data_IF_804240201811
#
_entry.id   IF_804240201811
#
_cell.length_a   1.000
_cell.length_b   1.000
_cell.length_c   1.000
_cell.angle_alpha   90.00
_cell.angle_beta   90.00
_cell.angle_gamma   90.00
#
_symmetry.space_group_name_H-M   'P 1'
#
loop_
_entity.id
_entity.type
_entity.pdbx_description
1 polymer ?
#
# COMPACT_ATOMS: atom_id res chain seq x y z
N UNK A 1 -1.66 54.06 36.65
CA UNK A 1 -1.82 52.88 37.02
C UNK A 1 -2.44 53.33 38.09
N UNK A 2 -3.88 52.23 38.49
CA UNK A 2 -4.69 52.35 39.29
C UNK A 2 -3.98 51.43 40.92
N UNK A 3 -4.15 51.21 41.71
CA UNK A 3 -3.97 50.66 42.88
C UNK A 3 -2.06 49.81 42.65
N UNK A 4 -1.56 50.90 43.87
CA UNK A 4 -0.35 49.91 44.36
C UNK A 4 0.82 48.59 44.11
N UNK A 5 0.30 48.36 42.97
CA UNK A 5 1.18 47.27 42.65
C UNK A 5 2.45 47.62 41.60
N UNK A 6 3.44 46.48 41.97
CA UNK A 6 4.54 46.55 41.59
C UNK A 6 4.40 46.01 39.64
N UNK A 7 5.19 46.38 38.85
CA UNK A 7 5.18 45.79 37.47
C UNK A 7 5.52 44.50 37.59
N UNK A 8 6.36 44.01 38.50
CA UNK A 8 6.60 42.84 39.07
C UNK A 8 5.44 41.78 38.97
N UNK A 9 4.46 42.16 40.01
CA UNK A 9 3.41 41.99 40.55
C UNK A 9 2.33 41.78 39.25
N UNK A 10 2.12 42.84 38.56
CA UNK A 10 1.41 42.58 37.41
C UNK A 10 1.57 41.60 36.00
N UNK A 11 3.13 41.26 36.15
CA UNK A 11 3.86 40.62 35.07
C UNK A 11 3.34 38.71 35.78
N UNK A 12 3.72 38.68 36.92
CA UNK A 12 3.33 37.09 38.21
C UNK A 12 1.98 36.94 37.99
N UNK A 13 1.12 37.53 38.29
CA UNK A 13 -0.50 37.90 37.89
C UNK A 13 -0.80 37.61 36.45
N UNK A 14 -0.41 37.95 35.71
CA UNK A 14 -0.62 37.48 34.33
C UNK A 14 0.28 35.97 34.05
N UNK A 15 1.46 35.69 34.71
CA UNK A 15 1.46 34.01 34.20
C UNK A 15 0.77 33.08 34.73
N UNK A 16 0.07 33.80 35.85
CA UNK A 16 -1.01 32.96 36.90
C UNK A 16 -2.34 32.85 35.80
N UNK A 17 -2.58 33.80 35.56
CA UNK A 17 -3.97 33.95 34.62
C UNK A 17 -3.94 33.42 33.03
N UNK A 18 -2.41 32.97 32.74
CA UNK A 18 -2.24 32.49 31.78
C UNK A 18 -2.09 31.18 31.71
N UNK A 19 -2.07 30.49 33.23
CA UNK A 19 -2.24 28.98 33.38
C UNK A 19 -3.52 28.83 33.43
N UNK A 20 -4.65 29.41 33.52
CA UNK A 20 -5.86 29.00 33.77
C UNK A 20 -6.44 29.46 32.10
N UNK A 21 -5.75 30.28 30.94
CA UNK A 21 -5.90 30.40 29.41
C UNK A 21 -5.08 29.47 28.85
N UNK A 22 -6.10 29.05 28.00
CA UNK A 22 -5.63 28.03 27.23
C UNK A 22 -6.82 26.18 27.34
N UNK A 23 -7.07 25.39 26.09
CA UNK A 23 -7.73 24.22 26.01
C UNK A 23 -6.67 23.25 26.78
N UNK A 24 -7.73 23.14 28.21
CA UNK A 24 -7.32 21.74 28.44
C UNK A 24 -6.57 20.62 27.94
N UNK A 25 -5.80 20.03 28.33
CA UNK A 25 -5.66 18.86 27.81
C UNK A 25 -6.69 17.87 27.69
N UNK A 26 -6.98 17.40 26.42
CA UNK A 26 -7.72 16.40 26.70
C UNK A 26 -7.43 15.12 26.81
N UNK A 27 -8.37 14.40 28.04
CA UNK A 27 -8.06 13.07 28.40
C UNK A 27 -9.06 12.35 27.53
N UNK A 28 -8.89 11.09 27.10
CA UNK A 28 -9.41 10.06 26.40
C UNK A 28 -9.80 9.23 26.58
N UNK A 29 -11.65 8.57 26.55
CA UNK A 29 -11.54 7.65 27.52
C UNK A 29 -10.81 6.66 27.44
N UNK A 30 -11.03 5.82 28.52
CA UNK A 30 -10.35 4.21 28.47
C UNK A 30 -10.53 3.62 27.50
N UNK A 31 -11.93 3.78 26.80
CA UNK A 31 -12.45 2.78 25.92
C UNK A 31 -11.64 3.62 24.41
N UNK A 32 -11.37 4.60 24.47
CA UNK A 32 -10.74 4.88 23.33
C UNK A 32 -9.15 4.76 22.98
N UNK A 33 -8.49 4.65 24.30
CA UNK A 33 -7.38 4.39 24.10
C UNK A 33 -6.89 3.25 23.96
N UNK A 34 -7.85 2.01 24.54
CA UNK A 34 -7.70 0.39 24.10
C UNK A 34 -7.99 0.49 22.54
N UNK A 35 -9.01 0.85 22.08
CA UNK A 35 -9.03 1.06 20.68
C UNK A 35 -7.93 1.55 19.82
N UNK A 36 -7.52 2.38 20.39
CA UNK A 36 -6.50 3.00 19.28
C UNK A 36 -5.23 2.37 19.44
N UNK A 37 -5.00 1.74 20.61
CA UNK A 37 -3.70 0.63 20.77
C UNK A 37 -4.07 -0.51 20.00
N UNK A 38 -5.18 -1.12 19.65
CA UNK A 38 -5.51 -2.20 19.05
C UNK A 38 -5.43 -1.56 17.84
N UNK A 39 -6.01 -0.94 17.11
CA UNK A 39 -6.13 -0.27 15.66
C UNK A 39 -4.03 -0.16 15.21
N UNK A 40 -3.56 0.75 16.02
CA UNK A 40 -2.46 0.81 15.45
C UNK A 40 -1.16 -0.91 15.92
N UNK A 41 -1.72 -1.44 16.76
CA UNK A 41 -0.65 -2.49 16.66
C UNK A 41 -1.31 -3.48 14.96
N UNK A 42 -2.68 -3.35 14.80
CA UNK A 42 -2.66 -4.38 13.45
C UNK A 42 -2.69 -3.37 12.43
N UNK A 43 -1.41 -2.11 12.55
CA UNK A 43 -0.96 -1.19 11.61
C UNK A 43 -1.59 -0.11 11.31
N UNK A 44 -2.95 0.21 11.37
CA UNK A 44 -3.21 1.57 10.77
C UNK A 44 -2.86 2.87 11.53
N UNK A 45 -3.03 3.91 10.48
CA UNK A 45 -2.26 5.31 11.07
C UNK A 45 -3.25 6.19 12.11
N UNK A 46 -2.86 6.57 12.71
CA UNK A 46 -3.63 7.54 13.79
C UNK A 46 -4.55 8.63 12.45
N UNK A 47 -4.54 8.80 11.20
CA UNK A 47 -5.29 9.24 9.96
C UNK A 47 -6.32 8.28 9.33
N UNK A 48 -6.01 6.92 9.56
CA UNK A 48 -7.04 6.25 9.37
C UNK A 48 -8.23 5.82 10.15
N UNK A 49 -7.18 5.60 11.61
CA UNK A 49 -8.41 5.66 12.60
C UNK A 49 -9.48 6.46 12.78
N UNK A 50 -9.02 7.62 12.81
CA UNK A 50 -9.74 8.84 12.77
C UNK A 50 -10.89 8.74 11.39
N UNK A 51 -10.34 8.65 10.53
CA UNK A 51 -10.90 8.81 9.11
C UNK A 51 -12.10 7.94 8.73
N UNK A 52 -11.88 6.49 8.95
CA UNK A 52 -12.16 5.34 8.85
C UNK A 52 -13.59 5.31 9.71
N UNK A 53 -13.69 5.73 10.84
CA UNK A 53 -15.02 6.41 11.83
C UNK A 53 -16.02 5.56 12.15
N UNK A 54 -14.89 4.24 12.51
CA UNK A 54 -15.59 2.65 13.16
C UNK A 54 -15.88 3.62 14.57
N UNK A 55 -15.25 4.42 14.83
CA UNK A 55 -15.51 4.40 16.70
C UNK A 55 -15.59 5.95 16.80
N UNK A 56 -16.35 6.89 17.50
CA UNK A 56 -16.13 8.11 17.54
C UNK A 56 -15.32 8.77 18.37
N UNK A 57 -13.91 9.15 17.97
CA UNK A 57 -12.57 9.92 18.47
C UNK A 57 -12.99 10.88 18.59
N UNK A 58 -13.28 11.57 20.33
CA UNK A 58 -12.78 13.03 20.58
C UNK A 58 -11.49 14.20 20.56
N UNK A 59 -10.90 13.46 19.29
CA UNK A 59 -10.10 14.09 19.37
C UNK A 59 -9.96 14.23 17.46
N UNK A 60 -8.78 15.12 16.68
CA UNK A 60 -8.40 15.12 15.61
C UNK A 60 -7.25 14.13 15.62
N UNK A 61 -7.31 14.15 14.14
CA UNK A 61 -5.94 13.35 13.41
C UNK A 61 -4.31 13.72 14.46
N UNK A 62 -4.81 15.07 14.21
CA UNK A 62 -3.50 15.95 14.57
C UNK A 62 -2.97 16.04 15.91
N UNK A 63 -4.22 15.94 16.50
CA UNK A 63 -3.85 15.89 18.31
C UNK A 63 -3.71 14.34 18.42
N UNK A 64 -4.51 12.74 17.89
CA UNK A 64 -3.43 12.15 18.55
C UNK A 64 -2.08 11.81 17.47
N UNK A 65 -1.69 12.30 16.41
CA UNK A 65 -0.40 11.93 16.41
C UNK A 65 0.55 12.90 17.53
N UNK A 66 0.11 13.91 18.26
CA UNK A 66 0.44 14.44 19.56
C UNK A 66 0.65 13.91 20.28
N UNK A 67 0.12 12.77 20.55
CA UNK A 67 -0.23 11.90 21.86
C UNK A 67 0.95 10.65 21.42
N UNK A 68 0.93 10.29 19.78
CA UNK A 68 2.39 9.46 20.21
C UNK A 68 3.57 10.13 20.64
N UNK A 69 3.69 11.90 19.65
CA UNK A 69 5.24 12.13 20.27
C UNK A 69 5.05 12.54 21.75
N UNK A 70 4.10 12.99 22.75
CA UNK A 70 4.26 13.37 23.93
C UNK A 70 4.24 11.80 25.08
N UNK A 71 4.46 10.37 24.10
CA UNK A 71 4.91 8.95 24.86
C UNK A 71 3.67 8.79 25.13
N UNK A 72 2.44 9.15 25.04
CA UNK A 72 1.44 9.00 25.60
C UNK A 72 1.00 7.44 24.98
N UNK A 73 1.34 7.23 23.23
CA UNK A 73 1.38 6.04 22.96
C UNK A 73 2.52 5.80 22.55
N UNK A 74 3.39 4.73 21.91
CA UNK A 74 4.30 4.44 21.51
C UNK A 74 4.50 4.14 20.30
N UNK A 75 5.49 6.05 19.82
CA UNK A 75 5.47 6.18 18.47
C UNK A 75 6.53 4.95 18.18
N UNK A 76 7.03 3.77 18.47
CA UNK A 76 7.33 2.73 17.53
C UNK A 76 6.54 1.68 16.91
N UNK A 77 5.29 2.33 17.46
CA UNK A 77 4.24 1.09 16.68
C UNK A 77 3.88 2.01 15.53
N UNK A 78 4.03 3.42 14.92
CA UNK A 78 3.63 3.81 14.24
C UNK A 78 4.30 3.11 12.87
N UNK A 79 3.41 3.45 11.50
CA UNK A 79 3.81 2.48 10.63
C UNK A 79 4.81 2.98 9.60
N UNK A 80 5.24 4.08 9.84
CA UNK A 80 6.61 4.98 8.97
C UNK A 80 7.46 5.34 9.47
N UNK A 81 8.84 4.66 9.54
CA UNK A 81 9.97 5.47 9.19
C UNK A 81 10.46 5.82 8.78
N UNK A 82 10.40 7.63 8.38
CA UNK A 82 10.66 8.10 6.62
C UNK A 82 12.02 7.68 5.76
N UNK A 83 11.93 6.85 5.33
CA UNK A 83 13.83 6.72 4.29
C UNK A 83 13.13 7.11 2.97
N UNK A 84 13.67 7.93 2.04
CA UNK A 84 13.85 8.62 1.08
C UNK A 84 14.88 8.15 0.23
N UNK A 85 15.14 7.53 -1.08
CA UNK A 85 16.37 7.58 -2.13
C UNK A 85 16.92 9.35 -2.16
N UNK A 86 17.74 9.31 -2.47
CA UNK A 86 18.52 10.61 -3.06
C UNK A 86 17.57 10.90 -4.11
N UNK A 87 17.61 12.20 -4.62
CA UNK A 87 17.22 12.56 -5.88
C UNK A 87 17.91 12.88 -6.81
N UNK A 88 17.64 11.73 -8.02
CA UNK A 88 18.78 11.47 -9.05
C UNK A 88 19.37 10.32 -9.30
N UNK A 89 19.09 9.41 -8.73
CA UNK A 89 18.90 7.67 -8.74
C UNK A 89 18.57 7.79 -10.23
N UNK A 90 20.25 6.98 -11.04
CA UNK A 90 19.98 6.38 -12.39
C UNK A 90 20.12 5.19 -12.30
N UNK A 91 18.44 4.32 -12.89
CA UNK A 91 18.97 2.58 -12.72
C UNK A 91 20.26 2.11 -14.03
N UNK A 92 20.71 1.29 -13.48
CA UNK A 92 21.81 0.61 -14.85
C UNK A 92 21.79 -0.38 -15.18
N UNK A 93 21.04 -1.05 -14.89
CA UNK A 93 21.01 -2.73 -15.35
C UNK A 93 20.22 -2.66 -16.59
N UNK A 94 20.52 -3.68 -16.71
CA UNK A 94 20.39 -4.33 -18.67
C UNK A 94 19.35 -4.34 -19.06
N UNK A 95 19.25 -4.17 -20.23
CA UNK A 95 17.66 -3.88 -21.22
C UNK A 95 17.53 -5.67 -21.65
N UNK A 96 16.13 -5.58 -22.09
CA UNK A 96 15.53 -6.73 -22.65
C UNK A 96 15.33 -6.39 -23.67
N UNK A 97 15.37 -7.04 -24.39
CA UNK A 97 14.75 -7.09 -26.28
C UNK A 97 13.56 -7.72 -26.68
N UNK A 98 12.68 -7.28 -27.31
CA UNK A 98 11.16 -7.34 -27.54
C UNK A 98 10.09 -7.64 -26.40
N UNK A 99 9.58 -6.58 -26.42
CA UNK A 99 8.72 -6.14 -25.31
C UNK A 99 7.84 -5.10 -26.00
N UNK A 100 6.10 -5.73 -25.26
CA UNK A 100 5.54 -4.29 -25.56
C UNK A 100 5.47 -3.05 -24.70
N UNK A 101 6.00 -1.47 -25.07
CA UNK A 101 5.58 -0.30 -23.88
C UNK A 101 4.35 -0.15 -23.31
N UNK A 102 4.49 0.04 -22.57
CA UNK A 102 3.36 0.63 -21.35
C UNK A 102 2.93 1.85 -22.25
N UNK A 103 3.37 2.87 -23.27
CA UNK A 103 2.73 3.57 -23.67
C UNK A 103 1.94 2.94 -24.83
N UNK A 104 2.27 1.77 -25.35
CA UNK A 104 1.03 0.90 -26.37
C UNK A 104 0.06 0.88 -25.94
N UNK A 105 -0.07 0.95 -24.63
CA UNK A 105 -0.82 0.38 -23.78
C UNK A 105 -2.61 1.61 -24.30
N UNK A 106 -2.02 2.89 -24.31
CA UNK A 106 -3.09 3.78 -24.42
C UNK A 106 -3.64 3.47 -26.27
N UNK A 107 -3.08 3.29 -26.94
CA UNK A 107 -3.43 2.74 -28.24
C UNK A 107 -4.60 1.35 -28.08
N UNK A 108 -3.87 0.59 -27.38
CA UNK A 108 -4.86 -1.26 -27.30
C UNK A 108 -5.94 -0.77 -26.33
N UNK A 109 -6.10 -0.05 -25.79
CA UNK A 109 -6.92 0.88 -24.57
C UNK A 109 -7.34 2.05 -24.28
N UNK A 110 -7.73 2.61 -25.60
CA UNK A 110 -7.93 4.46 -25.25
C UNK A 110 -8.97 4.55 -24.70
N UNK A 111 -9.80 3.63 -23.55
CA UNK A 111 -10.86 4.43 -22.82
C UNK A 111 -9.74 5.13 -21.68
N UNK A 112 -8.31 4.36 -21.59
CA UNK A 112 -7.85 5.12 -20.35
C UNK A 112 -7.25 6.56 -20.45
N UNK A 113 -7.28 6.84 -21.77
CA UNK A 113 -7.05 8.29 -22.34
C UNK A 113 -8.08 9.07 -22.27
N UNK A 114 -9.49 8.64 -22.78
CA UNK A 114 -10.38 10.11 -22.71
C UNK A 114 -11.21 9.63 -21.40
N UNK A 115 -11.85 9.10 -20.54
CA UNK A 115 -12.47 9.32 -19.43
C UNK A 115 -11.34 9.89 -18.46
N UNK A 116 -9.88 10.40 -18.34
CA UNK A 116 -9.56 10.83 -17.17
C UNK A 116 -8.56 11.97 -18.12
N UNK A 117 -9.29 13.20 -17.90
CA UNK A 117 -8.30 14.42 -17.23
C UNK A 117 -8.06 14.56 -16.38
N UNK A 118 -7.22 15.45 -15.11
CA UNK A 118 -6.17 15.45 -14.24
C UNK A 118 -6.91 15.07 -12.70
N UNK A 119 -7.76 14.42 -13.03
CA UNK A 119 -8.69 13.64 -11.82
C UNK A 119 -8.85 12.29 -12.48
N UNK A 120 -8.16 11.04 -11.84
CA UNK A 120 -7.99 9.77 -12.48
C UNK A 120 -9.48 8.87 -12.05
N UNK A 121 -9.88 8.61 -12.87
CA UNK A 121 -11.28 7.93 -12.43
C UNK A 121 -11.05 6.61 -12.94
N UNK A 122 -9.91 5.77 -12.18
CA UNK A 122 -8.98 4.18 -12.48
C UNK A 122 -10.32 3.51 -12.92
N UNK A 123 -10.22 2.56 -14.17
CA UNK A 123 -10.57 1.47 -14.57
C UNK A 123 -10.29 0.35 -13.36
N UNK A 124 -11.57 -0.36 -13.07
CA UNK A 124 -11.51 -1.62 -12.46
C UNK A 124 -10.66 -2.76 -13.87
N UNK A 125 -9.57 -3.61 -13.32
CA UNK A 125 -9.32 -4.59 -13.44
C UNK A 125 -7.41 -4.32 -14.34
N UNK A 126 -7.02 -3.07 -14.57
CA UNK A 126 -5.06 -3.13 -14.70
C UNK A 126 -4.65 -3.61 -13.15
N UNK A 127 -3.57 -4.38 -13.72
CA UNK A 127 -2.26 -4.52 -12.22
C UNK A 127 -1.36 -4.19 -12.53
N UNK A 128 -0.59 -4.09 -11.14
CA UNK A 128 0.78 -3.80 -11.80
C UNK A 128 1.42 -5.09 -11.35
N UNK A 129 2.91 -5.49 -11.72
CA UNK A 129 3.31 -6.49 -11.38
C UNK A 129 4.75 -6.16 -10.97
N UNK A 130 5.27 -6.88 -9.79
CA UNK A 130 6.69 -6.72 -8.94
C UNK A 130 7.16 -8.17 -8.62
N UNK A 131 8.67 -8.56 -8.31
CA UNK A 131 9.15 -9.14 -7.50
C UNK A 131 9.86 -8.42 -6.62
N UNK A 132 8.92 -9.04 -5.13
CA UNK A 132 9.82 -8.91 -3.88
C UNK A 132 11.08 -10.03 -3.91
N UNK A 133 12.63 -10.14 -4.12
CA UNK A 133 13.75 -10.60 -3.64
C UNK A 133 14.27 -11.14 -2.09
N UNK A 134 14.03 -12.14 -1.88
CA UNK A 134 14.73 -12.91 -0.72
C UNK A 134 15.81 -13.01 -0.08
N UNK A 135 16.30 -13.06 1.08
CA UNK A 135 18.12 -13.08 1.19
C UNK A 135 19.14 -13.90 0.40
N UNK A 136 20.11 -13.16 0.36
CA UNK A 136 21.07 -13.80 -1.05
C UNK A 136 20.79 -13.73 -2.50
N UNK A 137 19.37 -13.09 -2.40
CA UNK A 137 18.70 -13.49 -4.25
C UNK A 137 18.69 -14.29 -4.19
N UNK A 138 18.12 -15.43 -3.70
CA UNK A 138 18.03 -17.06 -3.98
C UNK A 138 16.42 -17.38 -4.26
N UNK A 139 15.42 -16.42 -3.27
CA UNK A 139 14.23 -16.49 -3.42
C UNK A 139 13.58 -15.51 -3.90
N UNK A 140 11.92 -15.50 -4.06
CA UNK A 140 11.16 -14.32 -4.78
C UNK A 140 9.89 -14.93 -4.26
N UNK A 141 8.91 -13.30 -4.32
CA UNK A 141 7.09 -13.03 -4.09
C UNK A 141 7.17 -12.53 -5.40
N UNK A 142 6.17 -13.06 -6.01
CA UNK A 142 5.31 -12.41 -7.29
C UNK A 142 4.29 -11.59 -6.58
N UNK A 143 4.62 -9.87 -6.12
CA UNK A 143 3.49 -9.11 -5.79
C UNK A 143 2.66 -8.80 -7.13
N UNK A 144 1.32 -8.65 -7.64
CA UNK A 144 0.44 -8.24 -8.25
C UNK A 144 -0.36 -6.93 -7.47
N UNK A 145 -0.89 -5.83 -7.89
CA UNK A 145 -1.23 -4.58 -7.14
C UNK A 145 -2.43 -4.36 -7.97
N UNK A 146 -3.85 -4.31 -7.87
CA UNK A 146 -4.95 -3.74 -9.11
C UNK A 146 -5.02 -2.15 -8.60
N UNK A 147 -4.91 -1.39 -9.65
CA UNK A 147 -4.39 -0.18 -9.67
C UNK A 147 -6.00 0.97 -8.57
N UNK A 148 -7.01 -0.23 -8.82
CA UNK A 148 -7.86 0.78 -8.56
C UNK A 148 -8.05 0.85 -6.85
N UNK A 149 -8.57 -0.48 -6.74
CA UNK A 149 -8.93 -1.21 -5.21
C UNK A 149 -7.46 -1.14 -4.38
N UNK A 150 -6.37 -0.84 -5.09
CA UNK A 150 -5.40 -1.40 -4.44
C UNK A 150 -5.05 -2.94 -4.09
N UNK A 151 -5.50 -3.70 -4.21
CA UNK A 151 -6.07 -4.86 -3.47
C UNK A 151 -4.23 -5.64 -4.14
N UNK A 152 -4.29 -6.05 -2.86
CA UNK A 152 -2.50 -6.69 -3.19
C UNK A 152 -2.48 -8.27 -3.10
N UNK A 153 -1.80 -8.90 -4.35
CA UNK A 153 -1.82 -10.34 -4.38
C UNK A 153 -0.45 -10.72 -4.24
N UNK A 154 0.05 -11.66 -3.74
CA UNK A 154 1.03 -12.13 -3.57
C UNK A 154 1.44 -13.91 -3.97
N UNK A 155 2.01 -14.04 -4.46
CA UNK A 155 2.27 -15.53 -5.56
C UNK A 155 3.79 -15.90 -4.99
N UNK A 156 4.00 -17.26 -4.56
CA UNK A 156 5.25 -18.09 -3.88
C UNK A 156 5.76 -18.98 -5.43
N UNK A 157 6.59 -18.78 -6.40
CA UNK A 157 7.19 -19.29 -7.12
C UNK A 157 7.97 -20.06 -6.23
N UNK A 158 8.61 -21.26 -6.86
CA UNK A 158 9.31 -22.39 -6.58
C UNK A 158 11.05 -21.37 -6.22
N UNK A 159 11.35 -20.82 -7.33
CA UNK A 159 12.48 -20.17 -7.50
C UNK A 159 12.39 -18.68 -8.05
N UNK A 160 13.28 -18.64 -9.03
CA UNK A 160 13.22 -16.66 -9.56
C UNK A 160 14.21 -17.09 -10.91
N UNK A 161 13.72 -18.24 -11.61
CA UNK A 161 14.14 -18.31 -12.72
C UNK A 161 12.58 -18.27 -13.59
N UNK A 162 12.42 -17.18 -14.87
CA UNK A 162 11.30 -16.99 -15.86
C UNK A 162 10.07 -17.82 -15.83
N UNK A 163 10.64 -19.62 -15.73
CA UNK A 163 9.63 -20.75 -15.55
C UNK A 163 8.93 -21.06 -14.43
N UNK A 164 9.81 -20.32 -13.02
CA UNK A 164 8.88 -20.49 -11.74
C UNK A 164 8.29 -19.23 -11.62
N UNK A 165 8.35 -18.57 -12.21
CA UNK A 165 7.47 -17.38 -12.32
C UNK A 165 5.87 -18.05 -13.10
N UNK A 166 6.60 -17.75 -14.43
CA UNK A 166 5.32 -18.39 -15.30
C UNK A 166 4.06 -19.31 -14.74
N UNK A 167 5.01 -20.45 -13.92
CA UNK A 167 4.52 -21.65 -13.39
C UNK A 167 3.45 -21.05 -12.18
N UNK A 168 3.86 -20.18 -10.94
CA UNK A 168 3.23 -19.22 -10.06
C UNK A 168 1.65 -18.37 -11.19
N UNK A 169 2.45 -18.23 -12.31
CA UNK A 169 1.54 -16.88 -12.84
C UNK A 169 0.41 -17.82 -13.35
N UNK A 170 0.34 -18.83 -14.01
CA UNK A 170 -0.26 -20.10 -14.59
C UNK A 170 -1.41 -20.46 -13.61
N UNK A 171 -0.81 -20.92 -12.64
CA UNK A 171 -1.47 -21.64 -11.38
C UNK A 171 -2.63 -20.48 -11.15
N UNK A 172 -1.98 -19.52 -10.55
CA UNK A 172 -3.08 -18.26 -10.05
C UNK A 172 -4.24 -17.68 -11.01
N UNK A 173 -3.70 -17.68 -12.35
CA UNK A 173 -4.70 -16.84 -13.37
C UNK A 173 -5.84 -18.51 -13.79
N UNK A 174 -5.52 -19.62 -13.68
CA UNK A 174 -6.14 -20.77 -13.98
C UNK A 174 -7.21 -21.08 -12.64
N UNK A 175 -7.01 -20.21 -11.63
CA UNK A 175 -7.92 -20.10 -10.30
C UNK A 175 -8.61 -18.94 -10.11
N UNK A 176 -8.93 -18.14 -11.26
CA UNK A 176 -9.49 -17.30 -11.03
C UNK A 176 -10.48 -17.02 -12.54
N UNK A 177 -11.74 -16.23 -12.35
CA UNK A 177 -12.64 -15.99 -13.79
C UNK A 177 -11.70 -15.15 -15.00
N UNK A 178 -11.73 -15.83 -15.74
CA UNK A 178 -11.22 -14.90 -17.06
C UNK A 178 -11.60 -13.75 -17.07
N UNK A 179 -10.88 -12.89 -17.57
CA UNK A 179 -11.34 -11.71 -17.84
C UNK A 179 -11.34 -10.50 -16.77
N UNK A 180 -11.61 -10.68 -15.41
CA UNK A 180 -11.13 -10.24 -14.07
C UNK A 180 -10.04 -8.83 -13.89
N UNK A 181 -9.00 -9.55 -14.64
CA UNK A 181 -8.10 -8.42 -14.86
C UNK A 181 -7.37 -8.38 -16.33
N UNK A 182 -8.14 -7.25 -17.26
CA UNK A 182 -7.70 -6.81 -17.74
C UNK A 182 -6.11 -6.87 -18.50
N UNK A 183 -5.57 -6.09 -17.71
CA UNK A 183 -4.19 -6.02 -18.13
C UNK A 183 -2.82 -5.89 -17.10
N UNK A 184 -2.00 -6.47 -17.36
CA UNK A 184 -0.25 -6.64 -16.64
C UNK A 184 0.59 -5.53 -16.29
N UNK A 185 1.02 -4.88 -16.01
CA UNK A 185 2.55 -3.84 -16.35
C UNK A 185 3.60 -4.06 -15.11
N UNK A 186 4.86 -5.14 -15.96
CA UNK A 186 5.68 -5.61 -15.07
C UNK A 186 6.84 -4.33 -15.51
N UNK A 187 7.76 -4.28 -14.77
CA UNK A 187 9.46 -4.11 -15.03
C UNK A 187 9.79 -4.68 -16.08
N UNK A 188 10.96 -4.16 -16.50
CA UNK A 188 11.76 -5.19 -17.60
C UNK A 188 12.70 -5.93 -17.08
N UNK A 189 12.22 -6.77 -15.69
CA UNK A 189 12.93 -7.81 -15.06
C UNK A 189 12.72 -8.92 -15.92
N UNK A 190 13.99 -9.61 -16.31
CA UNK A 190 14.14 -11.03 -17.17
C UNK A 190 13.47 -12.54 -16.76
N UNK A 191 13.00 -12.01 -15.44
CA UNK A 191 12.01 -13.13 -14.67
C UNK A 191 10.69 -12.90 -15.56
N UNK A 192 10.57 -11.94 -15.86
CA UNK A 192 9.07 -12.03 -17.19
C UNK A 192 10.07 -11.99 -18.42
N UNK A 193 10.81 -12.99 -18.65
CA UNK A 193 10.57 -12.87 -20.46
C UNK A 193 9.53 -13.72 -20.98
N UNK A 194 8.84 -14.82 -20.46
CA UNK A 194 8.08 -15.62 -20.93
C UNK A 194 6.47 -14.85 -20.91
N UNK A 195 6.51 -13.36 -20.90
CA UNK A 195 5.40 -13.07 -20.81
C UNK A 195 4.45 -13.50 -22.27
N UNK A 196 4.51 -14.08 -23.54
CA UNK A 196 3.88 -13.81 -24.25
C UNK A 196 3.10 -15.64 -24.21
N UNK A 197 3.94 -16.18 -23.77
CA UNK A 197 2.97 -17.49 -23.28
C UNK A 197 1.85 -17.47 -22.38
N UNK A 198 2.12 -16.51 -21.44
CA UNK A 198 1.09 -16.26 -20.35
C UNK A 198 0.34 -15.17 -20.89
N UNK A 199 0.24 -14.68 -21.43
CA UNK A 199 -0.56 -13.26 -22.36
C UNK A 199 -1.88 -14.02 -23.17
N UNK A 200 -1.00 -14.94 -24.49
CA UNK A 200 -2.07 -15.81 -24.71
C UNK A 200 -2.64 -16.84 -24.10
N UNK A 201 -2.19 -17.16 -22.96
CA UNK A 201 -3.29 -18.83 -22.63
C UNK A 201 -4.45 -17.74 -21.64
N UNK A 202 -3.98 -16.64 -21.09
CA UNK A 202 -5.12 -16.06 -19.86
C UNK A 202 -5.77 -15.28 -21.02
N UNK A 203 -5.77 -14.73 -21.86
CA UNK A 203 -6.08 -13.78 -23.00
C UNK A 203 -6.07 -12.73 -21.74
N UNK A 204 -5.05 -12.25 -21.42
CA UNK A 204 -4.96 -10.55 -20.49
C UNK A 204 -3.78 -9.99 -21.27
N UNK A 205 -3.93 -8.59 -21.27
CA UNK A 205 -2.71 -8.07 -22.43
C UNK A 205 -1.62 -7.53 -21.09
N UNK A 206 0.11 -8.02 -21.16
CA UNK A 206 1.15 -7.15 -20.74
C UNK A 206 1.42 -6.51 -21.16
N UNK A 207 2.03 -5.40 -20.47
CA UNK A 207 3.28 -4.46 -21.07
C UNK A 207 4.27 -4.31 -20.14
N UNK A 208 5.04 -3.08 -20.69
CA UNK A 208 6.46 -3.31 -19.80
C UNK A 208 6.87 -1.78 -19.37
N UNK A 209 7.18 -1.34 -18.27
CA UNK A 209 7.61 0.08 -18.14
C UNK A 209 8.59 -0.05 -18.74
N UNK A 210 8.80 1.75 -18.97
CA UNK A 210 9.93 2.22 -19.34
C UNK A 210 11.36 1.95 -18.35
N UNK A 211 12.36 2.03 -18.91
CA UNK A 211 13.59 1.46 -18.10
C UNK A 211 14.05 2.65 -17.41
N UNK A 212 14.13 3.25 -16.33
CA UNK A 212 14.47 4.60 -15.85
C UNK A 212 13.41 4.92 -15.48
N UNK A 213 11.96 4.58 -15.29
CA UNK A 213 11.17 5.28 -14.84
C UNK A 213 9.88 4.83 -13.72
N UNK A 214 10.71 4.58 -12.43
CA UNK A 214 10.11 4.16 -11.36
C UNK A 214 8.52 4.57 -11.36
N UNK A 215 8.32 5.89 -11.40
CA UNK A 215 6.78 6.54 -11.54
C UNK A 215 5.57 6.12 -12.23
N UNK A 216 6.18 5.41 -12.96
CA UNK A 216 4.86 4.34 -14.14
C UNK A 216 4.50 3.38 -13.13
N UNK A 217 5.07 2.61 -12.24
CA UNK A 217 4.58 1.61 -11.01
C UNK A 217 4.93 2.12 -9.74
N UNK A 218 4.60 3.22 -9.48
CA UNK A 218 4.61 3.88 -8.16
C UNK A 218 3.99 2.46 -7.30
N UNK A 219 3.01 2.44 -7.54
CA UNK A 219 1.67 1.56 -6.90
C UNK A 219 2.38 0.52 -6.15
N UNK A 220 3.39 -0.59 -6.89
CA UNK A 220 4.37 -1.85 -6.50
C UNK A 220 5.00 -1.45 -5.79
N UNK A 221 5.90 -0.18 -5.81
CA UNK A 221 7.05 0.11 -5.09
C UNK A 221 6.89 0.92 -3.29
N UNK A 222 5.41 1.39 -3.56
CA UNK A 222 4.94 1.33 -2.08
C UNK A 222 4.07 0.29 -1.41
N UNK A 223 3.37 -0.58 -2.42
CA UNK A 223 3.05 -2.23 -1.71
C UNK A 223 3.97 -3.07 -1.12
N UNK A 224 4.83 -2.98 -2.24
CA UNK A 224 5.99 -3.99 -1.33
C UNK A 224 6.86 -3.09 -0.09
N UNK A 225 6.92 -1.91 0.25
CA UNK A 225 7.36 -1.31 0.75
C UNK A 225 6.85 -1.99 2.28
N UNK A 226 5.46 -2.50 2.07
CA UNK A 226 5.01 -2.31 3.24
C UNK A 226 4.66 -3.45 3.38
N UNK A 227 4.60 -4.81 2.61
CA UNK A 227 4.91 -6.19 2.86
C UNK A 227 6.34 -6.53 3.31
N UNK A 228 6.77 -5.49 2.74
CA UNK A 228 8.47 -5.78 3.73
C UNK A 228 8.35 -5.50 5.18
N UNK A 229 7.55 -4.29 5.33
CA UNK A 229 7.77 -3.99 6.98
C UNK A 229 6.48 -4.42 8.47
N UNK A 230 5.44 -5.39 7.41
CA UNK A 230 4.68 -5.94 8.00
C UNK A 230 4.81 -7.89 7.89
N UNK A 231 5.85 -8.41 7.17
CA UNK A 231 6.05 -9.64 7.08
C UNK A 231 6.61 -10.92 6.21
N UNK A 232 7.51 -9.63 5.25
CA UNK A 232 8.93 -10.11 4.18
C UNK A 232 9.77 -9.52 4.03
N UNK A 233 10.56 -9.14 5.29
CA UNK A 233 11.73 -8.63 5.20
C UNK A 233 12.74 -9.13 4.19
N UNK A 234 13.97 -8.36 4.22
CA UNK A 234 15.08 -8.16 2.83
C UNK A 234 16.13 -9.68 3.26
N UNK A 235 15.65 -9.68 4.86
CA UNK A 235 16.93 -11.18 5.42
C UNK A 235 16.15 -12.46 5.13
N UNK A 236 14.45 -12.09 4.77
CA UNK A 236 14.04 -13.65 4.56
C UNK A 236 14.42 -14.58 3.76
N UNK A 237 14.59 -15.51 3.88
CA UNK A 237 14.10 -16.89 3.03
C UNK A 237 13.32 -17.12 2.63
N UNK A 238 12.08 -16.89 1.26
CA UNK A 238 11.04 -17.45 1.10
C UNK A 238 10.87 -18.63 1.05
N UNK A 239 12.09 -19.65 0.66
CA UNK A 239 12.08 -21.07 0.67
C UNK A 239 11.44 -21.56 1.99
N UNK A 240 11.73 -21.13 2.82
CA UNK A 240 11.10 -21.43 4.64
C UNK A 240 9.84 -20.77 4.59
N UNK A 241 9.19 -20.69 3.76
CA UNK A 241 7.45 -20.28 4.09
C UNK A 241 6.77 -20.55 2.55
N UNK A 242 5.47 -20.60 2.77
CA UNK A 242 4.55 -21.05 1.81
C UNK A 242 3.60 -19.84 1.27
N UNK A 243 3.47 -20.51 0.09
CA UNK A 243 2.10 -19.60 -0.18
C UNK A 243 0.97 -18.91 1.07
N UNK A 244 0.69 -19.92 1.91
CA UNK A 244 -0.10 -19.43 2.75
C UNK A 244 -0.12 -18.17 3.64
N UNK A 245 1.14 -18.22 4.10
CA UNK A 245 2.43 -17.41 4.79
C UNK A 245 2.12 -15.83 4.01
N UNK A 246 2.89 -16.17 2.88
CA UNK A 246 3.00 -14.71 1.88
C UNK A 246 1.52 -14.15 1.89
N UNK A 247 0.46 -15.07 1.24
CA UNK A 247 -0.66 -14.76 1.00
C UNK A 247 -1.36 -13.94 2.71
N UNK A 248 -1.27 -14.28 3.24
CA UNK A 248 -1.73 -13.98 5.07
C UNK A 248 -1.25 -12.52 5.07
N UNK A 249 0.45 -12.19 5.04
CA UNK A 249 1.28 -11.26 4.62
C UNK A 249 0.01 -9.77 3.69
N UNK A 250 -0.15 -10.05 2.42
CA UNK A 250 -0.97 -9.89 2.31
C UNK A 250 -2.40 -9.26 2.62
N UNK A 251 -3.12 -10.52 2.74
CA UNK A 251 -4.36 -10.11 3.48
C UNK A 251 -4.97 -8.95 4.85
N UNK A 252 -3.55 -9.31 5.47
CA UNK A 252 -3.24 -8.20 6.22
C UNK A 252 -3.63 -6.48 5.79
N UNK A 253 -2.57 -7.14 4.70
CA UNK A 253 -2.28 -5.01 4.45
C UNK A 253 -3.83 -5.00 3.74
N UNK A 254 -4.53 -6.12 3.06
CA UNK A 254 -5.69 -5.17 2.10
C UNK A 254 -7.13 -5.66 3.16
N UNK A 255 -6.92 -5.54 4.15
CA UNK A 255 -8.34 -5.35 5.48
C UNK A 255 -7.62 -4.09 6.59
N UNK A 256 -6.32 -3.19 5.99
CA UNK A 256 -6.13 -2.03 6.77
C UNK A 256 -6.78 -0.92 5.54
N UNK A 257 -7.41 0.14 6.28
CA UNK A 257 -8.29 0.87 5.43
C UNK A 257 -7.48 2.32 4.95
N UNK A 258 -7.58 2.86 3.84
CA UNK A 258 -6.52 3.58 2.84
C UNK A 258 -7.02 4.88 2.94
N UNK A 259 -7.11 6.36 3.15
CA UNK A 259 -7.13 7.60 2.65
C UNK A 259 -7.60 7.67 1.37
N UNK A 260 -6.95 6.63 0.54
CA UNK A 260 -6.41 6.93 -1.03
C UNK A 260 -7.72 6.51 -1.18
N UNK A 261 -8.61 5.78 -0.80
CA UNK A 261 -9.76 5.16 -1.08
C UNK A 261 -11.20 5.29 0.08
N UNK A 262 -10.82 6.45 0.21
CA UNK A 262 -11.76 7.21 1.24
C UNK A 262 -12.07 6.65 2.34
N UNK A 263 -10.87 6.04 3.04
CA UNK A 263 -11.21 4.92 4.09
C UNK A 263 -11.93 4.05 4.03
N UNK A 264 -11.88 3.27 2.95
CA UNK A 264 -12.31 2.04 2.53
C UNK A 264 -10.93 0.79 2.59
N UNK A 265 -11.16 -0.18 2.97
CA UNK A 265 -9.91 -1.70 2.91
C UNK A 265 -10.22 -1.63 1.16
N UNK A 266 -9.15 -1.51 0.88
CA UNK A 266 -8.33 -2.69 -0.99
C UNK A 266 -9.68 -3.70 -0.64
N UNK A 267 -9.82 -4.94 0.40
CA UNK A 267 -10.56 -6.17 -0.04
C UNK A 267 -12.33 -5.25 0.12
N UNK A 268 -12.81 -4.58 0.25
CA UNK A 268 -13.81 -3.61 0.56
C UNK A 268 -14.36 -3.20 -0.87
N UNK A 269 -13.33 -2.00 -1.28
CA UNK A 269 -13.39 -1.98 -2.61
C UNK A 269 -13.10 -3.10 -3.51
N UNK A 270 -12.17 -4.03 -3.50
CA UNK A 270 -12.24 -4.87 -4.41
C UNK A 270 -12.88 -5.53 -4.73
N UNK A 271 -14.13 -6.23 -3.28
CA UNK A 271 -15.50 -6.22 -3.35
C UNK A 271 -16.98 -5.84 -4.46
N UNK A 272 -16.42 -4.69 -4.05
CA UNK A 272 -17.52 -3.99 -5.09
C UNK A 272 -17.57 -3.86 -6.33
N UNK A 273 -16.44 -4.31 -6.86
CA UNK A 273 -16.57 -4.69 -8.62
C UNK A 273 -16.23 -5.94 -8.73
N UNK A 274 -16.56 -6.95 -7.76
CA UNK A 274 -16.37 -8.53 -8.16
C UNK A 274 -17.66 -9.06 -7.70
N UNK A 275 -18.68 -9.13 -8.74
CA UNK A 275 -20.11 -9.52 -8.87
C UNK A 275 -20.36 -10.62 -7.57
N UNK A 276 -21.10 -11.46 -7.12
CA UNK A 276 -21.66 -12.34 -6.43
C UNK A 276 -21.52 -14.12 -7.31
N UNK A 277 -21.97 -13.46 -8.94
CA UNK A 277 -21.35 -14.56 -9.80
C UNK A 277 -20.11 -14.85 -9.88
N UNK A 278 -19.46 -13.78 -9.98
CA UNK A 278 -17.89 -14.27 -9.69
C UNK A 278 -17.04 -14.79 -8.58
N UNK A 279 -17.48 -14.61 -7.96
CA UNK A 279 -17.23 -14.94 -6.01
C UNK A 279 -17.98 -16.16 -6.12
N UNK A 280 -19.35 -16.26 -6.27
CA UNK A 280 -19.38 -17.83 -6.40
C UNK A 280 -19.12 -19.23 -7.16
N UNK A 281 -18.02 -18.53 -8.55
CA UNK A 281 -16.93 -19.45 -8.93
C UNK A 281 -15.98 -19.64 -8.48
N UNK A 282 -15.10 -19.01 -7.49
CA UNK A 282 -14.15 -18.60 -6.90
C UNK A 282 -13.74 -19.74 -5.70
N UNK A 283 -15.27 -20.36 -4.99
CA UNK A 283 -15.53 -21.48 -4.10
C UNK A 283 -15.65 -22.91 -4.64
#
# INVERSE_FOLDING_TARGET
>A
MKEGHTALEYYQQYKENKTCCGRRKLVLPLEQEEYIKEKVAQGWTPDVIVGRKEMPISCSMRTLYRRFKEKVFDESTLPMKGKRKPNGHQERRGKQAFKRNIAERETDYPIFKKEFGPIFKKEFGPIEGDTIVGVHHKSAVTTLVERLSKIIITLKPDGRKAIDIENAMNQWFGSIPRHLFKSITFDCGKEFSNWKALSNLHDIAIYFANPGTPSQRALNENSNGLLRKDGLPKEMDFNQVDQSFVSSVANKRNNIPRKSLDYQTPLEVFLSYVDESILSSLI
#
